data_IF_231120200928
#
_entry.id   IF_231120200928
#
_cell.length_a   1.000
_cell.length_b   1.000
_cell.length_c   1.000
_cell.angle_alpha   90.00
_cell.angle_beta   90.00
_cell.angle_gamma   90.00
#
_symmetry.space_group_name_H-M   'P 1'
#
loop_
_entity.id
_entity.type
_entity.pdbx_description
1 polymer ?
#
# COMPACT_ATOMS: atom_id res chain seq x y z
N UNK A 1 21.10 -14.64 -22.31
CA UNK A 1 21.34 -13.87 -21.85
C UNK A 1 21.73 -12.67 -21.95
N UNK A 2 20.56 -11.48 -21.82
CA UNK A 2 20.74 -10.04 -21.93
C UNK A 2 21.97 -9.27 -20.90
N UNK A 3 22.37 -8.22 -21.58
CA UNK A 3 23.84 -8.07 -20.92
C UNK A 3 23.57 -7.14 -19.82
N UNK A 4 23.85 -7.22 -18.58
CA UNK A 4 23.73 -6.62 -17.27
C UNK A 4 23.27 -4.85 -17.49
N UNK A 5 22.16 -4.44 -17.13
CA UNK A 5 22.34 -3.15 -17.20
C UNK A 5 23.04 -2.34 -15.94
N UNK A 6 24.28 -1.34 -16.75
CA UNK A 6 25.10 -0.99 -15.40
C UNK A 6 24.86 0.46 -15.45
N UNK A 7 23.42 0.78 -15.64
CA UNK A 7 22.93 2.33 -15.63
C UNK A 7 23.07 2.33 -13.91
N UNK A 8 23.41 3.58 -13.60
CA UNK A 8 22.52 3.71 -12.18
C UNK A 8 21.25 3.56 -11.82
N UNK A 9 21.01 3.05 -10.19
CA UNK A 9 19.70 2.60 -10.62
C UNK A 9 18.21 3.21 -10.76
N UNK A 10 18.99 4.86 -10.51
CA UNK A 10 17.90 6.32 -10.93
C UNK A 10 17.62 6.00 -12.40
N UNK A 11 18.16 5.89 -13.43
CA UNK A 11 17.93 5.79 -14.40
C UNK A 11 17.55 4.37 -15.39
N UNK A 12 17.65 3.55 -14.65
CA UNK A 12 16.36 2.35 -15.21
C UNK A 12 14.96 2.48 -14.90
N UNK A 13 14.80 1.56 -16.00
CA UNK A 13 12.88 1.41 -16.05
C UNK A 13 12.37 0.84 -14.89
N UNK A 14 13.06 0.04 -14.46
CA UNK A 14 12.88 -0.79 -13.39
C UNK A 14 13.56 -0.69 -12.16
N UNK A 15 13.47 -0.06 -11.00
CA UNK A 15 14.11 0.11 -9.77
C UNK A 15 14.44 -0.95 -9.02
N UNK A 16 15.57 -1.38 -8.75
CA UNK A 16 15.89 -2.45 -7.35
C UNK A 16 15.52 -1.66 -6.16
N UNK A 17 14.54 -0.90 -5.29
CA UNK A 17 14.80 -0.12 -4.49
C UNK A 17 16.02 -0.50 -3.33
N UNK A 18 16.27 -1.70 -3.36
CA UNK A 18 17.86 -1.96 -2.10
C UNK A 18 19.04 -1.36 -2.51
N UNK A 19 19.02 -1.38 -3.99
CA UNK A 19 20.10 -0.48 -4.86
C UNK A 19 19.94 1.44 -5.05
N UNK A 20 18.39 1.90 -4.34
CA UNK A 20 18.92 3.82 -4.58
C UNK A 20 19.16 4.30 -3.52
N UNK A 21 20.25 3.51 -2.21
CA UNK A 21 20.74 4.21 -1.27
C UNK A 21 20.05 4.98 -0.66
N UNK A 22 18.66 4.81 -0.61
CA UNK A 22 17.71 5.70 0.39
C UNK A 22 17.10 4.91 1.02
N UNK A 23 16.79 5.14 2.58
CA UNK A 23 15.77 4.70 3.20
C UNK A 23 14.25 4.75 2.94
N UNK A 24 14.11 3.35 2.54
CA UNK A 24 12.28 3.18 1.95
C UNK A 24 11.70 3.06 3.15
N UNK A 25 10.21 3.42 3.42
CA UNK A 25 9.01 3.48 4.67
C UNK A 25 8.58 2.18 4.10
N UNK A 26 8.91 1.21 4.24
CA UNK A 26 8.25 -0.19 3.82
C UNK A 26 7.33 -0.55 4.84
N UNK A 27 6.62 -1.48 4.31
CA UNK A 27 5.51 -2.36 4.96
C UNK A 27 5.52 -3.61 5.72
N UNK A 28 5.83 -4.26 6.61
CA UNK A 28 6.09 -5.52 6.99
C UNK A 28 5.79 -6.97 6.42
N UNK A 29 4.03 -6.03 5.70
CA UNK A 29 3.55 -7.55 5.56
C UNK A 29 3.68 -7.54 3.77
N UNK A 30 3.76 -6.34 3.22
CA UNK A 30 4.08 -6.59 1.40
C UNK A 30 5.35 -5.58 1.57
N UNK A 31 6.37 -6.78 0.97
CA UNK A 31 7.43 -6.38 0.58
C UNK A 31 7.50 -5.81 -0.84
N UNK A 32 7.49 -4.68 -1.37
CA UNK A 32 7.91 -3.73 -2.58
C UNK A 32 9.28 -4.03 -3.12
N UNK A 33 9.97 -4.86 -3.64
CA UNK A 33 11.41 -5.00 -4.16
C UNK A 33 11.58 -4.24 -4.82
N UNK A 34 10.44 -3.47 -5.90
CA UNK A 34 11.18 -3.16 -7.37
C UNK A 34 9.63 -2.00 -7.92
N UNK A 35 10.34 -1.23 -8.47
CA UNK A 35 9.49 -0.24 -8.70
C UNK A 35 9.64 -0.26 -10.66
N UNK A 36 8.25 -0.53 -11.19
CA UNK A 36 8.70 -0.47 -12.59
C UNK A 36 7.93 0.62 -13.18
N UNK A 37 8.66 1.32 -14.10
CA UNK A 37 8.07 2.70 -14.90
C UNK A 37 7.63 2.36 -16.68
N UNK A 38 8.27 1.34 -16.77
CA UNK A 38 8.04 0.57 -18.25
C UNK A 38 6.58 1.11 -18.88
N UNK A 39 5.49 1.09 -17.85
CA UNK A 39 4.07 1.48 -18.50
C UNK A 39 3.79 3.41 -18.49
N UNK A 40 4.93 3.72 -18.44
CA UNK A 40 4.88 5.08 -19.03
C UNK A 40 5.60 5.05 -19.92
N UNK A 41 5.00 5.19 -21.26
CA UNK A 41 5.30 4.64 -22.67
C UNK A 41 5.98 6.03 -23.22
N UNK A 42 5.38 7.72 -22.81
CA UNK A 42 6.21 8.35 -23.20
C UNK A 42 7.61 8.42 -22.68
N UNK A 43 9.03 8.48 -22.98
CA UNK A 43 9.86 8.40 -23.19
C UNK A 43 10.67 9.60 -22.02
N UNK A 44 10.04 10.90 -22.63
CA UNK A 44 10.45 12.27 -21.93
C UNK A 44 9.88 11.60 -20.31
N UNK A 45 8.72 12.25 -20.80
CA UNK A 45 7.41 11.97 -19.33
C UNK A 45 7.83 10.77 -18.30
N UNK A 46 8.37 9.46 -18.58
CA UNK A 46 9.04 8.48 -17.65
C UNK A 46 10.04 9.14 -17.02
N UNK A 47 10.98 9.82 -17.96
CA UNK A 47 12.16 11.03 -17.31
C UNK A 47 11.76 11.55 -16.16
N UNK A 48 10.79 12.53 -16.65
CA UNK A 48 10.19 13.44 -15.64
C UNK A 48 9.75 13.13 -14.51
N UNK A 49 8.59 11.65 -14.65
CA UNK A 49 8.00 11.24 -13.37
C UNK A 49 9.24 10.09 -12.46
N UNK A 50 10.06 10.01 -13.15
CA UNK A 50 11.59 8.73 -11.81
C UNK A 50 11.61 10.19 -11.11
N UNK A 51 12.26 11.47 -11.28
CA UNK A 51 12.93 12.51 -10.81
C UNK A 51 11.63 12.70 -9.89
N UNK A 52 10.65 12.58 -9.79
CA UNK A 52 9.16 13.03 -9.24
C UNK A 52 9.15 12.02 -7.65
N UNK A 53 9.28 10.50 -8.43
CA UNK A 53 9.22 9.78 -7.92
C UNK A 53 10.45 9.43 -6.72
N UNK A 54 11.69 9.90 -7.51
CA UNK A 54 12.20 9.27 -6.06
C UNK A 54 12.78 10.49 -5.13
N UNK A 55 12.19 11.55 -5.33
CA UNK A 55 11.70 12.53 -4.08
C UNK A 55 10.52 11.87 -2.88
N UNK A 56 9.75 11.45 -3.65
CA UNK A 56 8.69 11.02 -2.63
C UNK A 56 8.80 9.70 -2.21
N UNK A 57 10.05 8.56 -2.78
CA UNK A 57 10.56 7.69 -1.80
C UNK A 57 10.93 8.25 -0.61
N UNK A 58 11.53 9.08 -0.72
CA UNK A 58 12.56 10.03 1.39
C UNK A 58 11.26 10.47 1.66
N UNK A 59 10.09 11.08 1.51
CA UNK A 59 9.21 10.99 2.23
C UNK A 59 7.87 9.96 2.98
N UNK A 60 7.36 8.92 1.62
CA UNK A 60 6.16 9.17 1.37
C UNK A 60 6.34 7.34 1.72
N UNK A 61 5.28 6.73 2.30
CA UNK A 61 5.26 5.11 2.10
C UNK A 61 5.37 4.46 0.65
N UNK A 62 6.31 3.56 0.90
CA UNK A 62 5.96 2.83 -0.70
C UNK A 62 4.78 2.20 -1.45
N UNK A 63 3.39 2.09 -0.63
CA UNK A 63 2.46 2.19 -0.77
C UNK A 63 2.19 3.22 -1.62
N UNK A 64 2.30 4.80 -1.11
CA UNK A 64 1.64 5.51 -1.81
C UNK A 64 2.58 5.68 -3.46
N UNK A 65 3.87 5.64 -3.05
CA UNK A 65 4.14 6.05 -4.45
C UNK A 65 4.32 4.68 -5.54
N UNK A 66 4.15 3.53 -5.31
CA UNK A 66 3.75 2.55 -6.58
C UNK A 66 2.16 3.13 -6.82
N UNK A 67 1.36 3.77 -6.08
CA UNK A 67 0.27 3.88 -6.58
C UNK A 67 0.45 5.27 -7.69
N UNK A 68 1.33 5.92 -7.21
CA UNK A 68 1.44 7.24 -7.97
C UNK A 68 1.96 6.48 -9.52
N UNK A 69 2.92 5.63 -9.34
CA UNK A 69 3.67 5.13 -10.54
C UNK A 69 2.32 4.24 -11.32
N UNK A 70 1.51 3.25 -10.49
CA UNK A 70 0.28 3.06 -11.41
C UNK A 70 -0.34 4.50 -12.30
N UNK A 71 -1.30 4.96 -11.31
CA UNK A 71 -1.86 6.55 -11.90
C UNK A 71 -1.33 7.52 -12.92
N UNK A 72 0.11 7.27 -13.05
CA UNK A 72 0.73 8.03 -14.35
C UNK A 72 0.69 6.76 -15.72
N UNK A 73 0.60 6.12 -15.22
CA UNK A 73 1.09 4.68 -16.31
C UNK A 73 -0.43 4.61 -16.64
N UNK A 74 -1.23 4.51 -15.98
CA UNK A 74 -2.76 4.41 -16.54
C UNK A 74 -3.39 5.59 -17.72
N UNK A 75 -2.60 6.71 -17.44
CA UNK A 75 -2.64 8.29 -18.14
C UNK A 75 -2.10 8.05 -18.83
N UNK A 76 -0.72 7.30 -19.29
CA UNK A 76 0.28 7.63 -20.39
C UNK A 76 -0.60 6.63 -21.44
N UNK A 77 -1.13 5.31 -20.72
CA UNK A 77 -1.80 4.35 -21.55
C UNK A 77 -2.74 4.83 -22.09
N UNK A 78 -3.79 6.01 -21.51
CA UNK A 78 -4.79 6.24 -22.30
C UNK A 78 -4.23 7.23 -23.48
N UNK A 79 -3.42 7.84 -23.14
CA UNK A 79 -2.46 8.68 -24.45
C UNK A 79 -2.29 8.11 -25.52
N UNK A 80 -1.82 7.06 -25.16
CA UNK A 80 -1.33 5.75 -26.66
C UNK A 80 -3.19 5.40 -27.11
N UNK A 81 -3.75 5.11 -26.44
CA UNK A 81 -5.08 4.43 -26.73
C UNK A 81 -5.95 5.34 -27.55
N UNK A 82 -5.63 6.91 -27.28
CA UNK A 82 -6.23 8.16 -28.15
C UNK A 82 -5.30 8.78 -29.20
N UNK A 83 -4.48 7.82 -29.61
CA UNK A 83 -2.81 8.51 -30.37
C UNK A 83 -2.83 9.64 -29.73
N UNK A 84 -2.60 10.36 -28.92
CA UNK A 84 -2.28 11.94 -28.22
C UNK A 84 -0.98 12.25 -28.47
N UNK A 85 0.01 12.49 -29.40
CA UNK A 85 1.25 12.73 -29.56
C UNK A 85 1.60 13.67 -28.09
N UNK A 86 2.45 13.13 -27.11
CA UNK A 86 2.82 13.96 -26.25
C UNK A 86 4.25 13.28 -26.13
N UNK A 87 5.24 14.19 -25.57
CA UNK A 87 6.63 13.65 -24.88
C UNK A 87 6.85 14.12 -23.47
N UNK A 88 6.58 14.84 -23.29
CA UNK A 88 6.39 15.74 -21.93
C UNK A 88 5.18 16.07 -20.93
N UNK A 89 5.57 15.58 -20.21
CA UNK A 89 4.87 16.28 -18.87
C UNK A 89 4.32 18.12 -19.06
N UNK A 90 4.98 18.81 -19.79
CA UNK A 90 4.93 20.16 -19.79
C UNK A 90 3.66 19.97 -20.77
N UNK A 91 3.59 19.31 -22.06
CA UNK A 91 2.59 19.51 -22.85
C UNK A 91 0.83 18.96 -22.19
N UNK A 92 0.98 18.53 -21.00
CA UNK A 92 -0.19 18.18 -20.42
C UNK A 92 -0.54 19.71 -19.88
N UNK A 93 -1.86 19.84 -20.61
CA UNK A 93 -3.08 20.85 -20.17
C UNK A 93 -4.05 20.71 -19.95
N UNK A 94 -5.11 22.08 -19.28
CA UNK A 94 -6.05 21.57 -18.13
C UNK A 94 -7.65 20.52 -19.60
N UNK A 95 -7.18 21.07 -20.58
CA UNK A 95 -8.49 19.61 -21.54
C UNK A 95 -7.95 18.74 -21.76
N UNK A 96 -7.36 18.65 -22.08
CA UNK A 96 -6.42 16.77 -21.88
C UNK A 96 -6.70 16.45 -20.45
N UNK A 97 -6.36 17.39 -19.58
CA UNK A 97 -6.98 16.38 -18.41
C UNK A 97 -8.25 16.10 -18.06
N UNK A 98 -9.15 17.30 -18.49
CA UNK A 98 -10.87 17.09 -18.07
C UNK A 98 -11.42 16.03 -19.19
N UNK A 99 -10.87 15.65 -20.53
CA UNK A 99 -10.73 14.47 -21.63
C UNK A 99 -10.31 13.56 -20.63
N UNK A 100 -9.54 12.73 -20.12
CA UNK A 100 -9.01 11.94 -19.39
C UNK A 100 -10.03 11.79 -18.23
N UNK A 101 -10.02 12.26 -17.08
CA UNK A 101 -11.12 12.44 -16.74
C UNK A 101 -12.68 11.65 -16.84
N UNK A 102 -13.22 12.10 -17.69
CA UNK A 102 -14.61 11.83 -18.28
C UNK A 102 -14.13 10.51 -18.61
N UNK A 103 -13.09 10.26 -19.39
CA UNK A 103 -12.57 8.71 -19.68
C UNK A 103 -13.00 7.80 -18.64
N UNK A 104 -12.35 8.56 -17.37
CA UNK A 104 -12.35 7.47 -16.22
C UNK A 104 -13.64 6.98 -15.55
N UNK A 105 -14.63 7.95 -16.19
CA UNK A 105 -16.03 8.41 -15.48
C UNK A 105 -16.83 7.17 -15.67
N UNK A 106 -16.82 6.70 -17.52
CA UNK A 106 -17.07 6.71 -18.16
C UNK A 106 -17.27 4.79 -18.77
N UNK A 107 -15.94 4.68 -18.78
CA UNK A 107 -15.04 3.09 -19.02
C UNK A 107 -15.35 2.53 -17.88
N UNK A 108 -15.92 2.73 -16.65
CA UNK A 108 -16.58 1.82 -15.67
C UNK A 108 -15.13 1.46 -14.60
N UNK A 109 -14.55 2.53 -14.15
CA UNK A 109 -13.87 2.67 -12.61
C UNK A 109 -14.42 3.09 -12.10
N UNK A 110 -15.52 2.16 -11.49
CA UNK A 110 -16.54 2.96 -10.56
C UNK A 110 -15.98 3.17 -8.84
N UNK A 111 -16.27 3.85 -8.26
CA UNK A 111 -16.28 4.22 -6.82
C UNK A 111 -14.47 4.83 -6.12
N UNK A 112 -14.04 4.36 -5.09
CA UNK A 112 -13.04 5.20 -4.58
C UNK A 112 -11.88 4.92 -4.53
N UNK A 113 -11.92 3.68 -5.93
CA UNK A 113 -10.20 3.48 -6.19
C UNK A 113 -10.48 4.87 -7.26
N UNK A 114 -11.16 5.08 -8.04
CA UNK A 114 -10.83 6.02 -9.13
C UNK A 114 -10.23 7.42 -8.17
N UNK A 115 -11.13 7.79 -6.86
CA UNK A 115 -10.96 9.32 -6.27
C UNK A 115 -8.81 9.56 -6.23
N UNK A 116 -9.27 8.11 -5.33
CA UNK A 116 -7.72 7.49 -5.13
C UNK A 116 -6.14 7.68 -5.97
N UNK A 117 -7.01 7.26 -7.34
CA UNK A 117 -5.97 7.26 -8.60
C UNK A 117 -5.86 8.80 -9.33
N UNK A 118 -6.99 9.72 -9.25
CA UNK A 118 -6.95 10.85 -9.42
C UNK A 118 -5.85 11.76 -8.77
N UNK A 119 -6.26 11.24 -7.19
CA UNK A 119 -5.34 12.04 -6.34
C UNK A 119 -3.60 11.83 -7.12
N UNK A 120 -3.61 10.45 -6.72
CA UNK A 120 -2.04 9.98 -6.54
C UNK A 120 -2.07 10.83 -8.31
N UNK A 121 -2.34 10.86 -9.62
CA UNK A 121 -1.65 11.27 -10.81
C UNK A 121 -1.76 12.92 -10.17
N UNK A 122 -2.68 13.56 -9.55
CA UNK A 122 -2.02 15.14 -9.21
C UNK A 122 -1.16 15.10 -8.57
N UNK A 123 -0.79 14.46 -7.53
CA UNK A 123 0.75 14.45 -6.76
C UNK A 123 1.62 14.44 -7.59
N UNK A 124 1.91 13.36 -8.56
CA UNK A 124 2.84 13.08 -9.46
C UNK A 124 3.07 14.43 -10.57
N UNK A 125 1.95 14.77 -10.98
CA UNK A 125 2.22 15.99 -12.05
C UNK A 125 2.45 17.29 -10.85
N UNK A 126 1.82 18.27 -9.74
CA UNK A 126 2.59 18.54 -9.39
C UNK A 126 3.71 18.75 -8.95
N UNK A 127 4.52 17.71 -8.43
CA UNK A 127 5.47 17.66 -8.11
C UNK A 127 6.77 17.25 -9.61
N UNK A 128 6.27 17.23 -10.15
CA UNK A 128 7.12 16.92 -12.10
C UNK A 128 7.06 18.95 -12.09
N UNK A 129 5.61 19.40 -11.87
CA UNK A 129 5.90 21.19 -12.29
C UNK A 129 6.65 21.77 -11.79
N UNK A 130 6.42 21.48 -10.17
CA UNK A 130 7.44 22.43 -9.06
C UNK A 130 9.13 21.57 -9.46
N UNK A 131 9.62 20.73 -9.88
CA UNK A 131 11.02 20.05 -10.05
C UNK A 131 11.64 21.22 -11.58
N UNK A 132 10.54 21.03 -12.74
CA UNK A 132 10.56 21.63 -14.00
C UNK A 132 10.38 22.62 -14.05
N UNK A 133 9.62 23.18 -13.28
CA UNK A 133 9.27 24.93 -13.29
C UNK A 133 8.23 25.05 -14.32
N UNK A 134 7.44 23.81 -14.45
CA UNK A 134 5.91 23.66 -15.39
C UNK A 134 5.02 24.23 -14.97
N UNK A 135 4.41 25.76 -14.83
CA UNK A 135 4.02 26.49 -14.39
C UNK A 135 2.26 26.14 -15.09
N UNK A 136 2.17 25.32 -15.92
CA UNK A 136 0.33 24.53 -15.97
C UNK A 136 0.18 23.17 -15.25
N UNK A 137 1.26 22.46 -15.24
CA UNK A 137 0.60 21.68 -14.07
C UNK A 137 0.62 22.12 -13.06
N UNK A 138 0.99 23.08 -12.02
CA UNK A 138 0.55 23.45 -10.67
C UNK A 138 -1.04 24.21 -10.54
N UNK A 139 -1.57 24.39 -11.49
CA UNK A 139 -2.71 25.19 -11.43
C UNK A 139 -3.63 23.93 -12.47
N UNK A 140 -3.39 23.04 -12.92
CA UNK A 140 -3.87 21.61 -13.72
C UNK A 140 -5.14 21.23 -13.28
N UNK A 141 -4.99 20.87 -11.64
CA UNK A 141 -6.60 20.14 -10.66
C UNK A 141 -6.92 21.16 -9.88
N UNK A 142 -8.38 21.16 -10.13
CA UNK A 142 -9.22 21.92 -9.45
C UNK A 142 -10.14 20.87 -8.08
N UNK A 143 -10.71 21.32 -7.34
CA UNK A 143 -11.50 20.69 -6.27
C UNK A 143 -12.30 19.39 -6.38
N UNK A 144 -13.52 19.98 -7.79
CA UNK A 144 -13.74 19.22 -8.29
C UNK A 144 -13.69 18.05 -9.25
N UNK A 145 -12.20 17.95 -9.69
CA UNK A 145 -11.91 16.69 -10.61
C UNK A 145 -11.87 15.30 -9.73
N UNK A 146 -11.90 15.79 -8.51
CA UNK A 146 -11.99 14.57 -6.93
C UNK A 146 -13.44 14.49 -7.20
N UNK A 147 -14.03 13.02 -7.27
CA UNK A 147 -15.44 12.39 -7.31
C UNK A 147 -15.25 12.42 -5.65
N UNK A 148 -16.43 12.66 -5.28
CA UNK A 148 -16.91 12.48 -3.66
C UNK A 148 -16.65 10.76 -3.44
N UNK A 149 -16.24 10.67 -1.84
CA UNK A 149 -15.50 9.49 -1.64
C UNK A 149 -17.14 9.46 -1.26
N UNK A 150 -17.54 7.98 -1.72
CA UNK A 150 -18.19 6.81 -1.41
C UNK A 150 -18.17 6.26 0.34
N UNK A 151 -19.03 6.76 1.03
CA UNK A 151 -18.84 6.30 1.98
C UNK A 151 -19.31 4.65 2.20
N UNK A 152 -18.55 3.60 2.40
CA UNK A 152 -18.79 2.14 2.36
C UNK A 152 -19.88 2.78 3.57
N UNK A 153 -20.83 1.46 3.02
CA UNK A 153 -21.79 1.25 3.95
C UNK A 153 -21.01 -0.15 5.43
N UNK A 154 -21.68 0.26 6.19
CA UNK A 154 -21.26 -0.70 7.22
C UNK A 154 -21.78 -1.73 7.38
N UNK A 155 -21.62 -3.13 6.82
CA UNK A 155 -22.02 -4.39 7.07
C UNK A 155 -21.61 -5.47 8.24
N UNK A 156 -22.27 -5.47 9.21
CA UNK A 156 -21.57 -6.16 10.46
C UNK A 156 -22.60 -7.64 9.78
N UNK A 157 -21.80 -8.23 10.15
CA UNK A 157 -21.41 -10.03 9.96
C UNK A 157 -23.42 -10.42 10.84
N UNK A 158 -23.98 -11.04 10.60
CA UNK A 158 -25.48 -11.51 11.56
C UNK A 158 -24.56 -12.39 12.38
N UNK A 159 -25.51 -13.20 13.42
CA UNK A 159 -24.67 -14.18 14.16
C UNK A 159 -24.71 -15.52 13.36
N UNK A 160 -25.27 -15.89 12.28
CA UNK A 160 -25.54 -16.78 11.77
C UNK A 160 -24.42 -17.00 11.02
N UNK A 161 -23.75 -15.56 10.36
CA UNK A 161 -22.95 -15.58 9.30
C UNK A 161 -21.44 -16.05 10.26
N UNK A 162 -21.12 -15.51 11.76
CA UNK A 162 -20.66 -15.66 12.58
C UNK A 162 -20.27 -16.63 12.99
N UNK A 163 -21.46 -17.87 13.14
CA UNK A 163 -21.18 -19.07 13.73
C UNK A 163 -20.77 -19.92 12.62
N UNK A 164 -21.34 -19.45 11.27
CA UNK A 164 -20.67 -20.73 10.04
C UNK A 164 -19.42 -19.80 9.99
N UNK A 165 -19.02 -19.04 9.97
CA UNK A 165 -17.22 -18.72 9.75
C UNK A 165 -16.51 -18.95 10.85
N UNK A 166 -16.92 -19.25 12.26
CA UNK A 166 -15.79 -19.85 13.37
C UNK A 166 -15.72 -21.16 12.75
N UNK A 167 -17.02 -21.89 12.20
CA UNK A 167 -16.92 -23.18 12.16
C UNK A 167 -16.21 -23.49 11.15
N UNK A 168 -16.07 -22.89 10.09
CA UNK A 168 -14.89 -23.05 9.22
C UNK A 168 -13.53 -22.36 9.47
N UNK A 169 -13.35 -21.40 10.05
CA UNK A 169 -11.90 -21.52 10.86
C UNK A 169 -11.24 -22.33 11.52
N UNK A 170 -12.06 -23.38 12.41
CA UNK A 170 -11.60 -24.50 13.10
C UNK A 170 -10.92 -25.58 12.19
N UNK A 171 -11.39 -25.57 11.16
CA UNK A 171 -11.08 -26.17 9.71
C UNK A 171 -9.81 -26.14 9.61
N UNK A 172 -9.27 -24.64 9.52
CA UNK A 172 -7.84 -24.28 8.78
C UNK A 172 -6.66 -25.18 9.54
N UNK A 173 -5.49 -24.37 9.37
CA UNK A 173 -4.28 -25.16 10.06
C UNK A 173 -4.55 -24.69 11.31
N UNK A 174 -3.62 -25.13 12.32
CA UNK A 174 -3.93 -24.61 13.78
C UNK A 174 -3.10 -22.68 13.79
N UNK A 175 -2.33 -22.72 13.41
CA UNK A 175 -1.41 -21.29 13.41
C UNK A 175 -2.28 -20.39 12.79
N UNK A 176 -2.80 -20.65 11.87
CA UNK A 176 -4.01 -20.03 10.82
C UNK A 176 -5.12 -19.41 12.07
N UNK A 177 -5.79 -20.76 12.42
CA UNK A 177 -6.70 -20.83 13.41
C UNK A 177 -6.57 -19.34 14.43
N UNK A 178 -5.41 -20.02 15.05
CA UNK A 178 -5.59 -19.12 16.14
C UNK A 178 -5.51 -17.69 15.89
N UNK A 179 -4.83 -17.25 14.58
CA UNK A 179 -4.59 -16.04 13.99
C UNK A 179 -5.99 -15.27 13.80
N UNK A 180 -6.65 -16.18 13.46
CA UNK A 180 -8.22 -15.61 12.71
C UNK A 180 -8.87 -15.10 14.15
N UNK A 181 -8.78 -16.19 14.99
CA UNK A 181 -9.83 -15.62 16.40
C UNK A 181 -9.42 -14.50 16.99
N UNK A 182 -7.99 -14.62 17.14
CA UNK A 182 -6.77 -13.28 17.58
C UNK A 182 -7.70 -12.25 17.01
N UNK A 183 -7.41 -12.52 15.45
CA UNK A 183 -8.11 -11.14 15.25
C UNK A 183 -9.15 -10.94 15.55
N UNK A 184 -10.07 -11.36 15.62
CA UNK A 184 -11.53 -11.39 16.03
C UNK A 184 -11.81 -10.32 17.33
N UNK A 185 -10.78 -11.57 18.33
CA UNK A 185 -10.67 -10.80 19.47
C UNK A 185 -10.89 -9.61 19.98
N UNK A 186 -9.03 -9.25 19.28
CA UNK A 186 -8.88 -7.77 19.32
C UNK A 186 -9.50 -6.77 18.86
N UNK A 187 -10.11 -7.07 17.15
CA UNK A 187 -10.60 -5.78 16.53
C UNK A 187 -9.85 -5.11 15.75
N UNK A 188 -8.63 -5.56 15.41
CA UNK A 188 -7.50 -4.74 15.21
C UNK A 188 -8.06 -4.68 13.63
N UNK A 189 -6.79 -4.16 13.15
CA UNK A 189 -6.76 -4.32 11.31
C UNK A 189 -6.30 -5.71 11.17
N UNK A 190 -5.86 -6.69 10.44
CA UNK A 190 -5.53 -7.63 9.69
C UNK A 190 -3.89 -7.47 10.07
N UNK A 191 -3.72 -6.27 9.11
CA UNK A 191 -2.33 -6.31 9.39
C UNK A 191 -1.30 -5.90 10.57
N UNK A 192 -2.16 -4.96 11.62
CA UNK A 192 -1.69 -5.34 12.59
C UNK A 192 -1.94 -6.69 13.91
N UNK A 193 -2.97 -7.96 13.31
CA UNK A 193 -2.70 -8.48 14.02
C UNK A 193 -1.62 -9.24 13.05
N UNK A 194 -1.52 -9.61 12.33
CA UNK A 194 -0.47 -10.33 11.58
C UNK A 194 1.52 -9.94 11.73
N UNK A 195 1.30 -8.45 12.43
CA UNK A 195 2.47 -8.11 12.37
C UNK A 195 2.50 -7.84 14.16
N UNK A 196 1.64 -8.83 14.88
CA UNK A 196 1.62 -8.70 16.35
C UNK A 196 3.43 -9.01 16.75
N UNK A 197 4.10 -9.15 17.59
CA UNK A 197 5.36 -9.01 18.19
C UNK A 197 5.40 -10.00 18.69
N UNK A 198 6.76 -10.91 19.18
CA UNK A 198 6.45 -12.01 20.61
C UNK A 198 6.64 -11.45 21.55
N UNK A 199 6.65 -10.25 21.94
CA UNK A 199 6.91 -9.67 23.28
C UNK A 199 6.09 -8.57 23.27
N UNK A 200 4.85 -9.11 22.85
CA UNK A 200 3.82 -8.04 22.73
C UNK A 200 2.69 -8.41 24.07
N UNK A 201 3.12 -9.47 24.99
CA UNK A 201 2.28 -9.86 26.29
C UNK A 201 2.93 -8.99 27.10
N UNK A 202 2.32 -8.08 27.92
CA UNK A 202 2.94 -7.24 29.11
C UNK A 202 1.82 -7.96 30.24
N UNK A 203 2.39 -8.53 31.59
CA UNK A 203 1.92 -8.50 32.84
C UNK A 203 1.95 -7.75 33.38
N UNK A 204 0.70 -6.49 34.31
CA UNK A 204 1.18 -5.10 34.36
C UNK A 204 0.06 -5.41 35.61
N UNK A 205 0.60 -5.20 37.48
CA UNK A 205 -0.88 -5.44 38.45
C UNK A 205 -1.73 -6.53 38.15
N UNK A 206 -1.35 -8.08 38.04
CA UNK A 206 -2.25 -8.94 38.13
C UNK A 206 -3.12 -9.07 36.46
N UNK A 207 -3.22 -7.57 35.66
CA UNK A 207 -3.65 -7.76 34.26
C UNK A 207 -3.11 -8.19 33.20
N UNK A 208 -3.39 -8.71 32.42
CA UNK A 208 -2.73 -9.26 31.16
C UNK A 208 -2.63 -8.01 29.80
N UNK A 209 -2.16 -7.54 29.53
CA UNK A 209 -1.84 -6.44 28.71
C UNK A 209 -1.45 -7.12 27.42
N UNK A 210 -1.79 -6.29 26.27
CA UNK A 210 -0.94 -6.45 24.94
C UNK A 210 -0.82 -4.86 24.02
N UNK A 211 0.39 -5.32 23.58
CA UNK A 211 1.04 -4.05 23.38
C UNK A 211 0.85 -4.34 21.71
N UNK A 212 -0.17 -3.53 20.95
CA UNK A 212 -0.25 -3.31 19.68
C UNK A 212 0.80 -1.97 18.80
N UNK A 213 2.12 -2.80 18.20
CA UNK A 213 2.36 -1.53 16.95
C UNK A 213 1.79 -1.87 16.09
N UNK A 214 0.75 -1.10 15.53
CA UNK A 214 0.52 -0.37 14.36
C UNK A 214 0.99 -0.22 13.39
N UNK A 215 0.66 -0.54 11.83
CA UNK A 215 1.31 -0.39 10.50
C UNK A 215 1.23 0.82 10.26
N UNK A 216 0.17 1.39 10.78
CA UNK A 216 -0.08 2.95 9.90
C UNK A 216 0.09 4.08 10.37
N UNK A 217 -0.37 3.40 12.03
CA UNK A 217 -0.44 4.71 12.98
C UNK A 217 0.89 4.54 13.85
N UNK A 218 0.10 4.34 15.18
CA UNK A 218 0.87 4.11 16.49
C UNK A 218 0.97 3.06 17.40
N UNK A 219 1.81 2.74 18.31
CA UNK A 219 1.75 1.70 19.47
C UNK A 219 1.15 2.28 20.43
N UNK A 220 -0.15 1.33 21.02
CA UNK A 220 -0.78 1.44 22.31
C UNK A 220 -0.63 0.27 22.83
N UNK A 221 -0.93 0.02 23.61
CA UNK A 221 -1.56 -0.65 25.09
C UNK A 221 -2.91 -1.09 25.60
N UNK A 222 -3.62 -2.01 25.62
CA UNK A 222 -4.75 -2.47 25.90
C UNK A 222 -4.76 -3.48 27.11
N UNK A 223 -5.86 -3.94 27.89
CA UNK A 223 -5.99 -5.22 28.63
C UNK A 223 -6.65 -5.98 27.98
N UNK A 224 -6.34 -7.40 28.18
CA UNK A 224 -6.97 -8.48 27.60
C UNK A 224 -7.50 -9.52 28.62
N UNK A 225 -8.60 -10.26 28.28
CA UNK A 225 -8.68 -11.55 29.03
C UNK A 225 -7.46 -12.43 28.93
N UNK A 226 -7.96 -12.91 29.88
CA UNK A 226 -6.70 -14.57 30.61
C UNK A 226 -7.02 -15.35 29.42
N UNK A 227 -8.12 -15.67 28.95
CA UNK A 227 -7.96 -16.67 27.43
C UNK A 227 -7.73 -16.21 25.99
N UNK A 228 -7.63 -14.85 26.20
CA UNK A 228 -6.78 -14.33 24.88
C UNK A 228 -5.67 -14.59 24.89
N UNK A 229 -4.83 -13.81 26.34
CA UNK A 229 -2.88 -14.13 26.60
C UNK A 229 -2.76 -15.20 26.42
N UNK A 230 -3.50 -16.53 27.40
CA UNK A 230 -2.95 -17.75 26.61
C UNK A 230 -3.10 -18.37 25.47
N UNK A 231 -4.15 -18.07 24.55
CA UNK A 231 -4.10 -18.13 22.61
C UNK A 231 -3.04 -17.67 23.01
N UNK A 232 -2.40 -16.31 22.49
CA UNK A 232 -1.39 -15.66 22.28
C UNK A 232 -0.11 -15.99 22.51
N UNK A 233 -0.26 -17.06 23.95
CA UNK A 233 1.16 -17.04 24.01
C UNK A 233 1.02 -18.75 23.30
N UNK A 234 0.42 -19.32 23.01
CA UNK A 234 0.21 -20.71 22.30
C UNK A 234 0.46 -20.31 20.82
N UNK A 235 0.37 -19.41 20.55
CA UNK A 235 0.88 -19.05 19.52
C UNK A 235 1.74 -18.56 18.92
N UNK A 236 2.49 -18.15 20.25
CA UNK A 236 4.22 -17.27 20.29
C UNK A 236 4.93 -18.79 20.46
N UNK A 237 4.65 -19.82 21.10
CA UNK A 237 5.33 -21.19 21.28
C UNK A 237 5.13 -21.65 20.50
N UNK A 238 4.31 -21.84 19.54
CA UNK A 238 4.24 -23.05 18.43
C UNK A 238 5.34 -22.20 17.22
N UNK A 239 5.10 -21.31 17.51
CA UNK A 239 6.06 -20.33 15.89
C UNK A 239 7.72 -20.35 16.71
N UNK A 240 7.94 -19.96 18.39
CA UNK A 240 9.16 -20.67 18.43
C UNK A 240 9.80 -22.13 18.55
N UNK A 241 8.62 -22.89 18.66
CA UNK A 241 9.34 -24.17 18.28
C UNK A 241 9.30 -24.61 16.99
N UNK A 242 8.71 -24.27 15.94
CA UNK A 242 8.86 -24.19 14.57
C UNK A 242 9.98 -23.53 13.88
N UNK A 243 9.82 -22.40 14.23
CA UNK A 243 10.85 -21.15 13.42
C UNK A 243 12.16 -20.59 14.20
N UNK A 244 12.05 -20.62 15.90
CA UNK A 244 12.56 -20.25 16.55
C UNK A 244 12.56 -18.85 16.75
N UNK A 245 13.73 -17.89 17.26
CA UNK A 245 13.39 -16.46 17.28
C UNK A 245 12.79 -16.15 16.23
N UNK A 246 11.85 -15.15 16.06
CA UNK A 246 11.86 -14.70 15.28
C UNK A 246 10.99 -13.27 15.43
N UNK A 247 10.70 -12.25 14.96
CA UNK A 247 10.16 -10.57 14.97
C UNK A 247 9.24 -11.07 15.61
N UNK A 248 8.22 -11.77 14.77
CA UNK A 248 6.38 -11.32 14.65
C UNK A 248 6.60 -13.46 15.38
N UNK A 249 5.24 -13.24 15.51
CA UNK A 249 4.09 -14.49 16.36
C UNK A 249 4.00 -15.14 15.20
N UNK A 250 3.38 -14.48 13.69
CA UNK A 250 2.77 -15.32 12.38
C UNK A 250 3.95 -14.79 11.25
N UNK A 251 4.76 -15.69 11.07
CA UNK A 251 5.57 -16.16 9.79
C UNK A 251 4.98 -16.65 8.53
N UNK A 252 5.64 -16.47 7.54
CA UNK A 252 5.67 -17.29 6.27
C UNK A 252 7.18 -18.00 6.28
N UNK A 253 6.60 -19.65 5.83
CA UNK A 253 7.67 -20.31 5.15
C UNK A 253 8.47 -20.18 4.53
N UNK A 254 8.17 -19.30 4.06
CA UNK A 254 8.61 -18.67 2.78
C UNK A 254 9.75 -17.43 3.10
N UNK A 255 10.02 -17.06 4.47
CA UNK A 255 11.28 -16.04 4.56
C UNK A 255 12.02 -16.49 5.35
#
# INVERSE_FOLDING_TARGET
>A
LQPEDTRPEQEKDVWDLSKLGIQIKGNPIYNVKTLDFTGILQSGMREEVKRAIYLHLKQEKIGTVKREVTSISQFSKYLLDKQIEIQSCAEINRELLEEYLVYKATDGYPGSSSSNNILALRSVLESVGKIFEYDNLEMLFINTDIPPEVQPEFKAYSDAELKRLNTQITKLDVQITRCMVIHQMLGTRISDTLTLRRDCLIKRNGLDIIRIQQVKTRTYEKPISADLAALIQKAIDYTEERYGATEYIFVDEKD
#
